data_IF_227044396234
#
_entry.id   IF_227044396234
#
_cell.length_a   1.000
_cell.length_b   1.000
_cell.length_c   1.000
_cell.angle_alpha   90.00
_cell.angle_beta   90.00
_cell.angle_gamma   90.00
#
_symmetry.space_group_name_H-M   'P 1'
#
loop_
_entity.id
_entity.type
_entity.pdbx_description
1 polymer ?
#
# COMPACT_ATOMS: atom_id res chain seq x y z
N UNK A 1 13.19 20.83 22.95
CA UNK A 1 11.90 20.66 22.61
C UNK A 1 11.80 21.26 21.02
N UNK A 2 11.45 20.03 20.44
CA UNK A 2 11.36 20.31 18.87
C UNK A 2 9.76 20.31 18.90
N UNK A 3 9.35 22.00 17.65
CA UNK A 3 8.04 21.96 18.05
C UNK A 3 6.99 20.56 17.35
N UNK A 4 5.96 20.15 18.43
CA UNK A 4 4.92 19.01 18.00
C UNK A 4 4.00 19.03 16.50
N UNK A 5 4.57 19.77 15.73
CA UNK A 5 3.88 20.33 14.59
C UNK A 5 4.40 19.53 13.40
N UNK A 6 5.84 19.05 13.58
CA UNK A 6 7.06 18.36 12.41
C UNK A 6 6.65 16.84 12.72
N UNK A 7 6.29 16.09 13.70
CA UNK A 7 5.74 14.54 14.01
C UNK A 7 4.41 14.94 13.24
N UNK A 8 3.40 15.66 13.58
CA UNK A 8 1.88 15.38 13.43
C UNK A 8 2.48 15.22 11.68
N UNK A 9 2.93 16.48 11.48
CA UNK A 9 3.30 16.41 9.49
C UNK A 9 3.31 15.32 8.73
N UNK A 10 4.56 14.42 9.48
CA UNK A 10 5.54 13.22 8.76
C UNK A 10 3.97 12.01 8.93
N UNK A 11 3.50 12.42 9.76
CA UNK A 11 2.60 10.84 10.17
C UNK A 11 1.28 11.10 9.13
N UNK A 12 1.20 12.46 9.26
CA UNK A 12 -0.15 12.98 8.48
C UNK A 12 0.37 12.52 6.57
N UNK A 13 1.62 12.88 6.00
CA UNK A 13 2.23 12.11 4.83
C UNK A 13 1.75 10.83 4.95
N UNK A 14 2.56 9.62 5.71
CA UNK A 14 2.52 8.30 5.43
C UNK A 14 0.69 8.03 5.42
N UNK A 15 0.13 8.30 6.14
CA UNK A 15 -1.22 8.10 5.91
C UNK A 15 -2.08 8.93 4.29
N UNK A 16 -1.52 9.78 4.65
CA UNK A 16 -1.89 10.02 2.84
C UNK A 16 -1.41 9.15 1.85
N UNK A 17 -0.15 8.71 2.04
CA UNK A 17 0.48 8.02 0.97
C UNK A 17 -0.75 6.51 0.98
N UNK A 18 -0.48 6.10 2.18
CA UNK A 18 -1.51 4.83 2.12
C UNK A 18 -3.25 4.95 1.84
N UNK A 19 -3.71 6.01 1.72
CA UNK A 19 -5.03 6.37 1.18
C UNK A 19 -4.43 6.75 -0.23
N UNK A 20 -3.75 7.13 -0.83
CA UNK A 20 -3.62 7.31 -1.81
C UNK A 20 -3.33 6.13 -2.80
N UNK A 21 -2.67 4.96 -1.92
CA UNK A 21 -2.32 3.48 -2.35
C UNK A 21 -3.90 3.32 -2.55
N UNK A 22 -4.63 3.49 -2.06
CA UNK A 22 -5.81 2.53 -1.14
C UNK A 22 -6.91 2.92 -2.72
N UNK A 23 -6.89 4.19 -3.15
CA UNK A 23 -7.63 4.71 -3.93
C UNK A 23 -6.70 4.92 -5.56
N UNK A 24 -5.94 4.30 -5.34
CA UNK A 24 -5.02 3.93 -6.35
C UNK A 24 -5.40 2.48 -7.03
N UNK A 25 -5.26 1.41 -5.70
CA UNK A 25 -5.83 -0.17 -6.14
C UNK A 25 -7.69 0.14 -6.35
N UNK A 26 -8.15 0.90 -6.23
CA UNK A 26 -9.20 1.04 -6.17
C UNK A 26 -10.15 1.55 -7.77
N UNK A 27 -8.74 2.70 -8.31
CA UNK A 27 -9.09 2.91 -10.03
C UNK A 27 -8.89 2.03 -10.97
N UNK A 28 -7.13 0.81 -10.78
CA UNK A 28 -7.25 -0.44 -10.96
C UNK A 28 -8.23 -1.21 -11.23
N UNK A 29 -8.93 -1.68 -10.24
CA UNK A 29 -10.57 -2.84 -10.28
C UNK A 29 -11.46 -2.26 -11.31
N UNK A 30 -11.75 -0.54 -10.85
CA UNK A 30 -12.86 -0.30 -12.08
C UNK A 30 -11.99 -0.27 -13.21
N UNK A 31 -10.89 0.21 -13.96
CA UNK A 31 -10.13 0.14 -15.33
C UNK A 31 -10.66 -1.15 -15.41
N UNK A 32 -10.12 -2.24 -14.59
CA UNK A 32 -10.06 -3.82 -15.44
C UNK A 32 -11.29 -4.23 -15.56
N UNK A 33 -12.51 -3.17 -14.99
CA UNK A 33 -13.87 -4.13 -15.31
C UNK A 33 -14.29 -3.39 -16.27
N UNK A 34 -14.20 -2.20 -16.56
CA UNK A 34 -14.76 -1.27 -17.44
C UNK A 34 -13.95 -1.93 -19.07
N UNK A 35 -12.75 -2.20 -19.16
CA UNK A 35 -11.74 -2.29 -20.08
C UNK A 35 -11.42 -3.86 -20.22
N UNK A 36 -11.22 -4.41 -19.40
CA UNK A 36 -11.17 -6.06 -19.37
C UNK A 36 -11.54 -6.79 -19.87
N UNK A 37 -13.02 -6.75 -19.88
CA UNK A 37 -13.72 -7.40 -20.75
C UNK A 37 -13.43 -8.22 -22.20
N UNK A 38 -12.35 -8.05 -22.71
CA UNK A 38 -12.07 -8.45 -23.59
C UNK A 38 -10.48 -9.86 -23.55
N UNK A 39 -9.93 -9.55 -22.59
CA UNK A 39 -8.82 -10.40 -22.01
C UNK A 39 -8.91 -11.60 -20.91
N UNK A 40 -9.50 -12.04 -20.31
CA UNK A 40 -9.70 -12.58 -19.12
C UNK A 40 -8.14 -13.24 -18.67
N UNK A 41 -7.37 -13.48 -19.48
CA UNK A 41 -5.89 -14.31 -19.28
C UNK A 41 -4.72 -13.93 -19.30
N UNK A 42 -4.45 -12.80 -19.97
CA UNK A 42 -3.26 -11.81 -20.48
C UNK A 42 -3.11 -10.49 -19.48
N UNK A 43 -1.55 -10.48 -19.27
CA UNK A 43 -1.24 -9.50 -18.53
C UNK A 43 -1.77 -7.91 -18.89
N UNK A 44 -2.50 -7.38 -18.78
CA UNK A 44 -3.08 -5.86 -19.26
C UNK A 44 -1.94 -5.00 -19.07
N UNK A 45 -1.93 -3.69 -19.62
CA UNK A 45 -1.38 -2.58 -19.17
C UNK A 45 -1.36 -1.95 -18.11
N UNK A 46 -2.78 -2.33 -17.73
CA UNK A 46 -3.42 -1.81 -16.67
C UNK A 46 -2.58 -2.34 -15.48
N UNK A 47 -2.40 -3.88 -15.51
CA UNK A 47 -1.88 -4.99 -14.31
C UNK A 47 -0.62 -4.56 -13.87
N UNK A 48 0.22 -3.84 -15.24
CA UNK A 48 1.75 -3.63 -15.60
C UNK A 48 1.87 -2.43 -14.06
N UNK A 49 0.75 -1.21 -14.93
CA UNK A 49 0.82 0.12 -14.14
C UNK A 49 0.80 0.12 -12.75
N UNK A 50 -0.72 -1.14 -12.12
CA UNK A 50 -0.78 -0.82 -11.15
C UNK A 50 -0.13 -1.64 -10.22
N UNK A 51 1.04 -2.96 -10.30
CA UNK A 51 1.96 -3.24 -9.87
C UNK A 51 3.15 -2.68 -9.65
N UNK A 52 3.10 -1.65 -10.43
CA UNK A 52 4.65 -0.68 -10.09
C UNK A 52 4.16 0.20 -9.59
N UNK A 53 3.05 0.72 -9.23
CA UNK A 53 1.99 1.95 -8.53
C UNK A 53 2.14 1.51 -7.30
N UNK A 54 2.07 0.17 -7.20
CA UNK A 54 1.89 -0.51 -5.76
C UNK A 54 3.20 -0.47 -5.45
N UNK A 55 4.10 -0.92 -5.59
CA UNK A 55 5.61 -1.21 -5.23
C UNK A 55 6.07 0.34 -4.93
N UNK A 56 6.06 1.27 -5.73
CA UNK A 56 6.17 2.74 -5.56
C UNK A 56 5.66 3.28 -4.39
N UNK A 57 4.05 3.23 -4.37
CA UNK A 57 3.67 3.48 -3.64
C UNK A 57 3.53 3.06 -2.16
N UNK A 58 3.93 1.73 -1.91
CA UNK A 58 4.63 0.78 -0.55
C UNK A 58 6.38 1.21 -0.04
N UNK A 59 6.86 1.30 -1.31
CA UNK A 59 8.22 1.78 -1.14
C UNK A 59 8.22 3.54 0.13
N UNK A 60 7.64 4.31 -1.05
CA UNK A 60 7.27 5.98 -0.44
C UNK A 60 6.59 5.93 1.15
N UNK A 61 5.67 5.23 1.32
CA UNK A 61 5.22 4.40 2.74
C UNK A 61 6.05 4.22 3.42
N UNK A 62 6.79 3.52 3.68
CA UNK A 62 8.03 3.03 4.01
C UNK A 62 8.97 4.42 4.33
N UNK A 63 9.11 4.53 3.57
CA UNK A 63 10.36 5.92 3.25
C UNK A 63 9.45 7.00 4.83
N UNK A 64 8.64 7.59 4.29
CA UNK A 64 7.47 8.48 5.29
C UNK A 64 7.54 7.61 6.60
N UNK A 65 7.03 6.36 6.54
CA UNK A 65 6.94 5.83 8.27
C UNK A 65 8.54 6.43 9.31
N UNK A 66 9.77 5.36 7.95
CA UNK A 66 10.67 5.25 8.64
C UNK A 66 11.29 7.04 8.91
N UNK A 67 11.05 7.72 7.90
CA UNK A 67 11.37 9.10 8.53
C UNK A 67 10.64 9.60 9.76
N UNK A 68 9.63 9.21 10.06
CA UNK A 68 8.48 9.38 11.28
C UNK A 68 8.75 8.54 12.50
N UNK A 69 9.10 7.58 12.46
CA UNK A 69 10.02 6.97 13.40
C UNK A 69 11.59 7.28 13.76
N UNK A 70 12.52 8.29 12.92
CA UNK A 70 13.29 8.55 12.99
C UNK A 70 14.73 7.27 12.95
N UNK A 71 14.16 6.48 11.47
CA UNK A 71 15.01 4.88 11.53
C UNK A 71 15.34 5.34 9.88
N UNK A 72 16.44 4.64 9.86
CA UNK A 72 16.62 3.94 8.41
C UNK A 72 15.91 3.06 7.89
N UNK A 73 15.23 2.79 6.57
CA UNK A 73 15.03 1.66 6.08
C UNK A 73 15.57 0.94 5.44
N UNK A 74 15.76 -0.46 5.91
CA UNK A 74 16.78 -1.46 5.08
C UNK A 74 16.54 -1.73 3.98
N UNK A 75 17.79 -2.09 3.31
CA UNK A 75 17.93 -2.54 1.74
C UNK A 75 17.01 -3.64 1.36
N UNK A 76 17.28 -4.54 2.46
CA UNK A 76 16.62 -6.02 2.45
C UNK A 76 15.32 -6.03 2.15
N UNK A 77 14.09 -4.33 3.19
CA UNK A 77 12.67 -4.56 3.10
C UNK A 77 12.54 -4.03 1.98
N UNK A 78 13.29 -2.78 1.28
CA UNK A 78 13.02 -2.31 0.07
C UNK A 78 13.44 -3.17 -1.36
N UNK A 79 14.24 -4.51 -1.18
CA UNK A 79 14.47 -5.42 -2.37
C UNK A 79 13.11 -6.19 -2.34
N UNK A 80 12.92 -6.45 -1.08
CA UNK A 80 12.03 -7.65 -0.71
C UNK A 80 10.64 -6.67 -1.09
N UNK A 81 10.35 -5.75 -1.26
CA UNK A 81 9.02 -4.78 -1.83
C UNK A 81 9.32 -4.79 -3.03
N UNK A 82 9.98 -4.61 -4.21
CA UNK A 82 10.73 -4.58 -5.53
C UNK A 82 10.17 -6.41 -5.73
N UNK A 83 10.23 -7.25 -5.19
CA UNK A 83 9.67 -8.46 -5.57
C UNK A 83 8.29 -8.87 -5.30
N UNK A 84 7.95 -8.43 -3.77
CA UNK A 84 6.85 -8.76 -3.40
C UNK A 84 6.22 -7.81 -2.56
N UNK A 85 5.65 -6.63 -2.99
CA UNK A 85 5.09 -5.90 -1.84
C UNK A 85 4.70 -6.20 -0.50
N UNK A 86 3.61 -7.13 -0.18
CA UNK A 86 3.26 -7.17 1.26
C UNK A 86 4.50 -8.00 1.57
N UNK A 87 5.40 -8.86 0.91
CA UNK A 87 5.81 -9.17 2.01
C UNK A 87 7.63 -8.08 2.11
N UNK A 88 7.93 -7.43 1.71
CA UNK A 88 9.01 -6.82 2.06
C UNK A 88 8.14 -5.36 2.91
N UNK A 89 7.27 -5.19 2.64
CA UNK A 89 6.18 -4.62 3.97
C UNK A 89 6.39 -5.38 4.86
N UNK A 90 6.21 -6.36 5.26
CA UNK A 90 6.20 -7.08 6.58
C UNK A 90 7.32 -7.10 7.30
N UNK A 91 8.66 -7.49 6.31
CA UNK A 91 9.86 -7.14 6.79
C UNK A 91 10.18 -6.37 7.59
N UNK A 92 10.06 -4.81 6.53
CA UNK A 92 10.22 -3.82 7.33
C UNK A 92 9.25 -4.05 8.64
N UNK A 93 7.88 -3.55 8.29
CA UNK A 93 7.39 -3.31 10.39
C UNK A 93 7.68 -4.32 10.73
N UNK A 94 8.63 -5.53 10.75
CA UNK A 94 8.84 -6.08 11.92
C UNK A 94 10.53 -5.92 12.05
N UNK A 95 11.15 -4.93 11.50
CA UNK A 95 12.29 -4.43 11.65
C UNK A 95 12.09 -3.33 12.43
N UNK A 96 11.37 -2.28 12.09
CA UNK A 96 11.16 -0.77 12.23
C UNK A 96 10.35 -0.87 13.99
N UNK A 97 9.49 -1.83 14.48
CA UNK A 97 8.74 -1.72 15.79
C UNK A 97 8.75 -2.97 16.42
N UNK A 98 7.99 -3.38 17.44
CA UNK A 98 7.99 -4.40 18.54
C UNK A 98 7.13 -5.49 17.57
N UNK A 99 6.81 -6.70 17.76
CA UNK A 99 6.23 -7.60 17.17
C UNK A 99 4.92 -7.51 17.30
N UNK A 100 4.05 -6.80 18.11
CA UNK A 100 2.89 -6.82 18.30
C UNK A 100 2.20 -5.54 17.32
N UNK A 101 3.52 -4.40 17.34
CA UNK A 101 2.79 -3.20 16.78
C UNK A 101 3.27 -3.72 15.27
N UNK A 102 3.65 -4.50 14.32
CA UNK A 102 4.58 -4.95 13.69
C UNK A 102 2.77 -5.99 12.74
N UNK A 103 2.30 -6.42 13.30
CA UNK A 103 1.83 -7.18 13.14
C UNK A 103 0.51 -6.46 12.86
N UNK A 104 0.03 -5.72 14.36
CA UNK A 104 -1.27 -5.22 13.91
C UNK A 104 -1.42 -4.08 12.96
N UNK A 105 -0.13 -3.08 12.39
CA UNK A 105 0.06 -2.30 11.28
C UNK A 105 -0.37 -3.32 10.32
N UNK A 106 0.73 -4.72 10.06
CA UNK A 106 0.99 -5.58 8.76
C UNK A 106 -0.75 -5.81 8.19
N UNK A 107 -1.28 -6.13 9.53
CA UNK A 107 -2.73 -6.70 9.13
C UNK A 107 -4.06 -5.26 8.97
N UNK A 108 -3.90 -4.09 9.41
CA UNK A 108 -4.22 -3.05 9.21
C UNK A 108 -3.81 -2.88 7.62
N UNK A 109 -2.81 -2.63 7.06
CA UNK A 109 -2.14 -2.91 5.62
C UNK A 109 -3.30 -3.23 4.92
N UNK A 110 -3.22 -4.92 4.84
CA UNK A 110 -3.45 -6.09 4.29
C UNK A 110 -5.04 -5.75 4.46
N UNK A 111 -6.17 -5.25 5.45
CA UNK A 111 -6.53 -5.58 5.56
C UNK A 111 -7.88 -3.86 5.04
N UNK A 112 -7.03 -2.83 4.78
CA UNK A 112 -7.45 -1.98 3.89
C UNK A 112 -7.45 -2.81 2.63
N UNK A 113 -6.41 -3.06 1.83
CA UNK A 113 -6.44 -3.83 0.23
C UNK A 113 -7.75 -4.54 0.36
N UNK A 114 -7.60 -5.73 1.14
CA UNK A 114 -8.70 -6.54 1.09
C UNK A 114 -10.31 -6.01 1.33
N UNK A 115 -10.48 -4.41 1.97
CA UNK A 115 -11.78 -4.11 1.95
C UNK A 115 -12.01 -2.95 0.60
N UNK A 116 -11.27 -2.44 0.08
CA UNK A 116 -10.96 -2.21 -1.33
C UNK A 116 -11.63 -3.01 -1.61
N UNK A 117 -11.14 -4.25 -2.03
CA UNK A 117 -11.55 -5.20 -3.32
C UNK A 117 -12.73 -5.89 -2.91
N UNK A 118 -13.43 -6.05 -1.62
CA UNK A 118 -14.56 -6.15 -1.23
C UNK A 118 -15.52 -5.25 -1.11
N UNK A 119 -15.35 -4.20 -0.80
CA UNK A 119 -16.15 -2.91 -1.11
C UNK A 119 -16.44 -2.69 -3.15
N UNK A 120 -15.83 -2.72 -3.47
CA UNK A 120 -15.21 -2.46 -5.00
C UNK A 120 -16.42 -3.65 -5.52
N UNK A 121 -16.30 -4.97 -5.41
CA UNK A 121 -17.19 -6.01 -5.40
C UNK A 121 -18.89 -6.29 -5.04
N UNK A 122 -18.63 -5.70 -3.84
CA UNK A 122 -20.19 -5.33 -3.76
C UNK A 122 -20.59 -4.21 -4.22
N UNK A 123 -20.04 -3.32 -4.14
CA UNK A 123 -20.41 -2.16 -5.19
C UNK A 123 -21.20 -2.45 -6.66
N UNK A 124 -20.17 -3.67 -7.28
CA UNK A 124 -20.10 -4.17 -8.72
C UNK A 124 -21.48 -4.72 -8.83
N UNK A 125 -21.86 -5.70 -7.59
CA UNK A 125 -23.49 -6.06 -7.27
C UNK A 125 -24.56 -5.57 -6.80
N UNK A 126 -24.61 -3.97 -6.99
CA UNK A 126 -25.58 -2.94 -7.16
C UNK A 126 -25.56 -2.24 -8.36
N UNK A 127 -24.78 -2.58 -9.55
CA UNK A 127 -24.59 -1.73 -10.75
C UNK A 127 -25.29 -2.79 -11.69
N UNK A 128 -25.38 -4.12 -11.58
CA UNK A 128 -25.37 -5.01 -12.57
C UNK A 128 -26.31 -6.11 -11.59
#
# INVERSE_FOLDING_TARGET
MFPDNLSSSKFARRNFIYVSLLIFLCFGAIIDEFFGLWNAYNLTWNDAVQMIGVIILTLLWQQADATALRIRPSYTSKFLTVIFSPLGMAVYLFQSRTWKSALLTYLVFCGGIFLVFGLFSVALSWLF
#
